data_IF_842297880717
#
_entry.id   IF_842297880717
#
_cell.length_a   1.000
_cell.length_b   1.000
_cell.length_c   1.000
_cell.angle_alpha   90.00
_cell.angle_beta   90.00
_cell.angle_gamma   90.00
#
_symmetry.space_group_name_H-M   'P 1'
#
loop_
_entity.id
_entity.type
_entity.pdbx_description
1 polymer ?
#
# COMPACT_ATOMS: atom_id res chain seq x y z
N UNK A 1 -1.36 6.89 -11.34
CA UNK A 1 -1.67 6.79 -10.20
C UNK A 1 -1.82 5.39 -9.51
N UNK A 2 -1.18 4.97 -8.44
CA UNK A 2 -0.69 3.38 -7.61
C UNK A 2 -1.85 3.57 -6.84
N UNK A 3 -2.52 2.45 -7.38
CA UNK A 3 -3.67 1.73 -6.56
C UNK A 3 -3.12 0.63 -5.90
N UNK A 4 -1.97 -0.22 -6.72
CA UNK A 4 -1.72 -1.54 -6.29
C UNK A 4 -0.38 -1.29 -6.64
N UNK A 5 0.74 -2.04 -5.76
CA UNK A 5 2.09 -2.80 -5.93
C UNK A 5 2.33 -4.25 -6.04
N UNK A 6 3.43 -4.49 -6.90
CA UNK A 6 3.22 -5.58 -7.57
C UNK A 6 4.97 -6.14 -7.46
N UNK A 7 5.27 -5.76 -5.89
CA UNK A 7 6.52 -6.51 -5.15
C UNK A 7 6.32 -7.63 -4.53
N UNK A 8 7.25 -8.46 -4.73
CA UNK A 8 7.48 -9.76 -4.22
C UNK A 8 7.86 -9.56 -2.55
N UNK A 9 7.29 -10.43 -1.59
CA UNK A 9 7.55 -10.60 -0.42
C UNK A 9 6.37 -9.58 0.18
N UNK A 10 5.40 -9.44 0.20
CA UNK A 10 4.15 -8.63 0.53
C UNK A 10 3.72 -9.13 1.59
N UNK A 11 4.16 -8.59 2.97
CA UNK A 11 3.98 -8.93 4.02
C UNK A 11 2.23 -8.10 4.69
N UNK A 12 2.16 -7.13 4.57
CA UNK A 12 0.71 -6.60 4.43
C UNK A 12 0.34 -5.39 3.77
N UNK A 13 -1.11 -5.32 3.15
CA UNK A 13 -1.70 -4.57 2.35
C UNK A 13 -2.78 -3.84 3.32
N UNK A 14 -2.28 -2.65 3.85
CA UNK A 14 -3.28 -1.70 4.73
C UNK A 14 -4.40 -1.11 3.48
N UNK A 15 -5.11 -0.01 4.07
CA UNK A 15 -5.97 0.64 3.34
C UNK A 15 -5.01 1.57 2.65
N UNK A 16 -4.29 2.07 2.51
CA UNK A 16 -3.35 3.06 2.13
C UNK A 16 -2.10 3.00 1.44
N UNK A 17 -1.28 1.71 2.43
CA UNK A 17 -0.44 1.42 2.10
C UNK A 17 0.11 0.09 2.18
N UNK A 18 1.27 -0.45 1.90
CA UNK A 18 1.69 -1.43 1.28
C UNK A 18 3.07 -1.93 1.86
N UNK A 19 3.67 -2.66 2.86
CA UNK A 19 4.91 -3.55 3.33
C UNK A 19 4.92 -4.53 2.92
N UNK A 20 6.45 -4.47 2.29
CA UNK A 20 6.87 -5.44 2.16
C UNK A 20 8.45 -5.90 2.83
N UNK A 21 8.89 -7.46 3.04
CA UNK A 21 9.93 -7.86 3.27
C UNK A 21 11.09 -7.33 2.18
N UNK A 22 12.19 -7.23 2.84
CA UNK A 22 13.46 -6.64 2.49
C UNK A 22 14.39 -7.90 2.81
N UNK A 23 15.09 -7.61 4.40
CA UNK A 23 15.67 -8.93 4.69
C UNK A 23 14.62 -9.29 6.47
N UNK A 24 15.65 -9.66 6.90
CA UNK A 24 15.31 -10.07 8.54
C UNK A 24 14.78 -8.57 9.24
N UNK A 25 15.92 -7.73 9.28
CA UNK A 25 15.59 -6.52 10.22
C UNK A 25 15.02 -5.18 8.84
N UNK A 26 14.49 -5.20 7.73
CA UNK A 26 14.26 -4.11 7.22
C UNK A 26 13.11 -4.49 6.39
N UNK A 27 12.27 -3.63 6.35
CA UNK A 27 10.92 -3.22 5.82
C UNK A 27 10.58 -2.14 4.89
N UNK A 28 10.17 -2.43 3.79
CA UNK A 28 10.03 -1.16 2.73
C UNK A 28 8.17 -1.22 2.82
N UNK A 29 7.88 0.40 2.84
CA UNK A 29 6.49 0.76 3.27
C UNK A 29 6.77 1.71 1.97
N UNK A 30 5.33 0.94 1.39
CA UNK A 30 5.32 1.93 0.35
C UNK A 30 4.04 2.67 0.17
N UNK A 31 3.57 3.98 0.18
CA UNK A 31 2.43 4.69 0.24
C UNK A 31 1.52 4.64 -1.38
N UNK A 32 0.40 4.22 -1.57
CA UNK A 32 -0.23 4.20 -2.22
C UNK A 32 -1.15 5.56 -2.37
N UNK A 33 -1.54 5.92 -3.61
CA UNK A 33 -2.58 6.50 -4.07
C UNK A 33 -3.94 6.08 -2.94
N UNK A 34 -4.19 4.96 -2.48
CA UNK A 34 -5.55 4.49 -2.39
C UNK A 34 -6.01 5.71 -0.98
N UNK A 35 -6.81 5.77 -1.08
CA UNK A 35 -7.61 6.70 -0.36
C UNK A 35 -8.84 6.05 0.54
N UNK A 36 -9.26 5.74 1.87
CA UNK A 36 -10.49 5.27 2.70
C UNK A 36 -11.25 6.49 3.53
N UNK A 37 -12.86 6.18 3.12
CA UNK A 37 -13.43 6.95 4.06
C UNK A 37 -14.54 6.15 4.35
N UNK A 38 -15.31 6.24 6.13
CA UNK A 38 -15.97 5.50 6.34
C UNK A 38 -15.53 4.06 6.39
N UNK A 39 -14.35 3.68 7.19
CA UNK A 39 -13.27 2.41 6.62
C UNK A 39 -13.59 1.79 5.86
N UNK A 40 -14.09 1.92 4.77
CA UNK A 40 -14.15 1.54 3.35
C UNK A 40 -12.80 2.21 2.20
N UNK A 41 -12.21 1.41 1.33
CA UNK A 41 -11.18 1.69 0.38
C UNK A 41 -11.95 2.18 -1.09
N UNK A 42 -11.94 3.42 -1.36
CA UNK A 42 -12.70 3.85 -2.28
C UNK A 42 -12.21 3.15 -3.38
N UNK A 43 -13.05 3.10 -4.69
CA UNK A 43 -11.96 2.37 -5.97
C UNK A 43 -11.46 3.31 -7.00
N UNK A 44 -11.69 4.59 -6.22
CA UNK A 44 -10.41 5.78 -7.31
C UNK A 44 -9.74 6.46 -5.83
N UNK A 45 -8.08 6.35 -6.57
CA UNK A 45 -7.11 7.29 -6.01
C UNK A 45 -7.41 8.31 -5.87
N UNK A 46 -6.11 8.99 -5.32
CA UNK A 46 -5.53 10.72 -5.65
C UNK A 46 -4.26 10.14 -5.73
N UNK A 47 -4.13 11.08 -7.35
CA UNK A 47 -3.27 11.33 -7.70
C UNK A 47 -2.50 12.85 -7.11
N UNK A 48 -0.71 12.56 -7.16
CA UNK A 48 -0.16 13.90 -6.85
C UNK A 48 -1.01 14.88 -7.06
#
# INVERSE_FOLDING_TARGET
>A
MLIETQLPDLLHRGKVRDTYQIDADLLLMVTTDRISAFDVVLPTGIPE
#
